data_IF_696158290483
#
_entry.id   IF_696158290483
#
_cell.length_a   1.000
_cell.length_b   1.000
_cell.length_c   1.000
_cell.angle_alpha   90.00
_cell.angle_beta   90.00
_cell.angle_gamma   90.00
#
_symmetry.space_group_name_H-M   'P 1'
#
loop_
_entity.id
_entity.type
_entity.pdbx_description
1 polymer ?
#
# COMPACT_ATOMS: atom_id res chain seq x y z
N UNK A 1 -6.77 0.51 -16.39
CA UNK A 1 -6.99 -0.35 -17.64
C UNK A 1 -6.70 -2.33 -17.11
N UNK A 2 -7.50 -3.35 -16.80
CA UNK A 2 -7.30 -3.85 -16.38
C UNK A 2 -6.41 -5.01 -16.23
N UNK A 3 -5.25 -5.36 -15.25
CA UNK A 3 -4.25 -6.57 -15.52
C UNK A 3 -5.02 -7.50 -16.22
N UNK A 4 -5.83 -8.17 -16.04
CA UNK A 4 -6.37 -9.10 -16.83
C UNK A 4 -6.68 -9.06 -18.55
N UNK A 5 -6.30 -7.75 -18.99
CA UNK A 5 -6.60 -7.76 -20.41
C UNK A 5 -4.71 -7.82 -20.78
N UNK A 6 -4.14 -7.48 -20.13
CA UNK A 6 -2.39 -7.83 -20.52
C UNK A 6 -1.75 -9.16 -20.28
N UNK A 7 -2.27 -9.65 -18.86
CA UNK A 7 -2.31 -11.03 -19.05
C UNK A 7 -3.34 -11.80 -20.02
N UNK A 8 -4.26 -11.15 -20.67
CA UNK A 8 -4.63 -12.18 -21.55
C UNK A 8 -4.40 -12.24 -23.31
N UNK A 9 -3.03 -11.29 -22.85
CA UNK A 9 -1.62 -11.01 -24.29
C UNK A 9 -1.07 -12.28 -24.30
N UNK A 10 -0.90 -12.71 -23.17
CA UNK A 10 0.04 -14.03 -22.79
C UNK A 10 -0.72 -15.07 -22.82
N UNK A 11 -1.88 -15.44 -23.10
CA UNK A 11 -2.60 -16.42 -23.93
C UNK A 11 -2.71 -16.51 -25.33
N UNK A 12 -1.83 -16.35 -25.76
CA UNK A 12 -2.12 -15.96 -27.56
C UNK A 12 -0.79 -17.44 -27.90
N UNK A 13 -0.51 -18.04 -26.62
CA UNK A 13 0.37 -19.64 -26.86
C UNK A 13 1.94 -19.05 -27.26
N UNK A 14 2.46 -18.04 -26.69
CA UNK A 14 3.69 -17.99 -26.48
C UNK A 14 3.87 -17.23 -25.17
N UNK A 15 4.66 -17.53 -23.86
CA UNK A 15 5.10 -16.78 -23.10
C UNK A 15 6.13 -15.42 -23.41
N UNK A 16 5.39 -14.22 -23.85
CA UNK A 16 5.85 -13.61 -24.78
C UNK A 16 6.34 -12.44 -23.64
N UNK A 17 5.94 -12.35 -22.25
CA UNK A 17 6.58 -11.43 -21.27
C UNK A 17 6.36 -12.32 -19.82
N UNK A 18 7.60 -11.80 -19.34
CA UNK A 18 7.81 -12.04 -17.88
C UNK A 18 7.26 -11.20 -17.16
N UNK A 19 7.27 -11.18 -15.54
CA UNK A 19 6.82 -10.26 -14.68
C UNK A 19 7.20 -8.60 -14.65
N UNK A 20 8.70 -8.72 -14.96
CA UNK A 20 9.03 -7.04 -15.26
C UNK A 20 8.63 -6.90 -16.71
N UNK A 21 8.20 -7.24 -17.72
CA UNK A 21 7.44 -6.60 -18.74
C UNK A 21 6.35 -6.35 -18.39
N UNK A 22 5.41 -7.23 -17.84
CA UNK A 22 4.24 -6.95 -17.61
C UNK A 22 4.13 -5.52 -16.59
N UNK A 23 5.65 -5.86 -15.43
CA UNK A 23 4.92 -4.65 -14.83
C UNK A 23 5.61 -3.19 -15.05
N UNK A 24 6.41 -2.78 -16.19
CA UNK A 24 6.70 -1.88 -16.87
C UNK A 24 5.63 -1.63 -18.06
N UNK A 25 4.71 -2.24 -18.53
CA UNK A 25 4.06 -2.33 -19.56
C UNK A 25 2.66 -1.45 -18.35
N UNK A 26 2.20 -2.31 -17.69
CA UNK A 26 1.32 -1.53 -16.70
C UNK A 26 1.65 -0.36 -16.12
N UNK A 27 2.92 -0.10 -15.52
CA UNK A 27 3.14 1.19 -15.06
C UNK A 27 3.20 2.08 -16.20
N UNK A 28 3.32 1.72 -17.57
CA UNK A 28 2.88 3.22 -18.47
C UNK A 28 1.82 3.49 -18.82
N UNK A 29 1.11 2.63 -18.18
CA UNK A 29 -0.81 2.81 -18.03
C UNK A 29 -1.06 3.40 -17.12
N UNK A 30 -0.85 2.94 -15.87
CA UNK A 30 -1.15 3.46 -14.55
C UNK A 30 -0.68 4.74 -14.24
N UNK A 31 1.28 5.09 -14.57
CA UNK A 31 1.57 6.11 -14.62
C UNK A 31 2.51 5.64 -12.95
N UNK A 32 2.30 4.60 -12.40
CA UNK A 32 3.48 4.24 -11.51
C UNK A 32 3.41 2.96 -10.81
N UNK A 33 4.45 2.38 -10.81
CA UNK A 33 4.80 0.85 -10.55
C UNK A 33 3.94 -0.15 -9.15
N UNK A 34 3.79 0.72 -8.52
CA UNK A 34 3.38 0.20 -6.80
C UNK A 34 2.47 -1.03 -6.68
N UNK A 35 1.21 -0.15 -6.95
CA UNK A 35 -0.31 -0.83 -6.88
C UNK A 35 -0.04 -2.40 -8.43
N UNK A 36 0.18 -2.35 -9.26
CA UNK A 36 0.71 -2.82 -10.26
C UNK A 36 1.11 -3.83 -10.03
N UNK A 37 2.56 -3.49 -9.29
CA UNK A 37 3.05 -4.99 -8.87
C UNK A 37 2.70 -5.34 -7.69
N UNK A 38 2.43 -5.04 -6.69
CA UNK A 38 1.99 -5.74 -5.83
C UNK A 38 0.73 -6.63 -6.20
N UNK A 39 -0.40 -6.25 -7.25
CA UNK A 39 -1.04 -7.02 -8.04
C UNK A 39 -0.21 -8.40 -9.07
N UNK A 40 0.51 -7.77 -9.63
CA UNK A 40 1.16 -8.79 -10.50
C UNK A 40 1.91 -9.76 -9.40
N UNK A 41 2.71 -9.82 -8.46
CA UNK A 41 3.27 -10.89 -7.89
C UNK A 41 2.66 -11.28 -6.56
N UNK A 42 2.00 -10.19 -6.03
CA UNK A 42 1.63 -10.39 -4.18
C UNK A 42 2.52 -10.44 -3.72
N UNK A 43 2.31 -10.83 -2.21
CA UNK A 43 3.03 -10.67 -1.07
C UNK A 43 3.26 -8.89 -1.23
N UNK A 44 4.48 -9.20 -0.67
CA UNK A 44 4.96 -6.78 -0.47
C UNK A 44 5.76 -6.46 -1.50
N UNK A 45 5.56 -5.84 -1.82
CA UNK A 45 6.36 -5.45 -3.12
C UNK A 45 7.20 -3.99 -2.54
N UNK A 46 8.79 -4.12 -3.55
CA UNK A 46 9.62 -2.30 -3.20
C UNK A 46 9.36 -2.57 -4.91
N UNK A 47 8.58 -1.33 -5.09
CA UNK A 47 8.22 -1.00 -6.86
C UNK A 47 8.97 1.06 -6.58
N UNK A 48 10.12 0.23 -7.86
CA UNK A 48 10.53 1.83 -8.59
C UNK A 48 10.58 2.00 -10.24
N UNK A 49 10.70 3.29 -10.30
CA UNK A 49 11.57 3.82 -11.59
C UNK A 49 12.72 3.54 -11.74
N UNK A 50 13.05 2.88 -13.10
CA UNK A 50 14.06 2.92 -13.35
C UNK A 50 14.63 3.74 -14.73
N UNK A 51 15.27 3.76 -15.39
CA UNK A 51 15.76 4.70 -16.52
C UNK A 51 16.59 3.47 -17.39
N UNK A 52 16.01 2.86 -18.22
CA UNK A 52 16.61 1.77 -19.38
C UNK A 52 16.14 2.42 -20.86
N UNK A 53 17.43 2.52 -21.28
CA UNK A 53 18.08 2.78 -22.59
C UNK A 53 17.36 4.35 -22.68
N UNK A 54 16.89 5.38 -21.75
CA UNK A 54 16.88 6.52 -21.70
C UNK A 54 15.26 6.72 -21.64
N UNK A 55 14.19 5.22 -21.45
CA UNK A 55 13.01 4.80 -21.07
C UNK A 55 12.58 4.84 -19.75
N UNK A 56 11.77 6.00 -19.14
CA UNK A 56 11.11 5.37 -17.83
C UNK A 56 10.60 4.11 -17.44
N UNK A 57 11.04 2.85 -17.02
CA UNK A 57 10.80 2.05 -16.85
C UNK A 57 10.40 1.51 -15.44
N UNK A 58 8.87 0.77 -14.94
CA UNK A 58 8.61 0.55 -13.73
C UNK A 58 9.28 -0.77 -13.76
N UNK A 59 9.39 -1.15 -12.23
CA UNK A 59 10.57 -2.39 -11.80
C UNK A 59 10.13 -2.57 -10.62
N UNK A 60 9.66 -3.84 -10.05
CA UNK A 60 9.35 -4.25 -8.93
C UNK A 60 10.39 -5.64 -8.39
N UNK A 61 10.50 -5.83 -6.97
CA UNK A 61 11.21 -6.56 -6.27
C UNK A 61 9.86 -7.31 -4.88
N UNK A 62 9.82 -8.64 -5.22
CA UNK A 62 8.77 -9.57 -4.18
C UNK A 62 9.50 -9.36 -3.02
N UNK A 63 8.85 -9.62 -1.91
CA UNK A 63 9.72 -10.32 -0.63
C UNK A 63 8.76 -10.71 0.22
N UNK A 64 9.07 -11.86 0.70
CA UNK A 64 7.97 -12.21 1.87
C UNK A 64 7.30 -11.69 3.05
N UNK A 65 5.98 -11.74 3.67
CA UNK A 65 5.40 -10.76 4.87
C UNK A 65 5.64 -11.77 6.11
N UNK A 66 6.40 -11.44 7.13
CA UNK A 66 6.02 -12.21 8.03
C UNK A 66 4.53 -12.73 8.44
N UNK A 67 4.71 -14.38 9.06
CA UNK A 67 2.99 -14.70 8.64
C UNK A 67 2.66 -14.67 10.37
N UNK A 68 3.22 -13.82 11.06
CA UNK A 68 2.17 -12.99 12.19
C UNK A 68 1.46 -11.51 11.69
N UNK A 69 1.85 -11.17 10.41
CA UNK A 69 1.11 -9.78 10.64
C UNK A 69 -0.17 -10.13 10.12
N UNK A 70 -0.77 -9.52 10.53
CA UNK A 70 -2.63 -9.25 10.10
C UNK A 70 -2.85 -7.83 9.86
N UNK A 71 -3.65 -7.31 8.60
CA UNK A 71 -3.95 -6.43 7.58
C UNK A 71 -5.55 -6.13 8.22
N UNK A 72 -5.69 -5.07 8.90
CA UNK A 72 -7.40 -4.58 9.00
C UNK A 72 -7.69 -3.13 8.36
N UNK A 73 -8.44 -3.09 6.76
CA UNK A 73 -9.11 -2.14 6.48
C UNK A 73 -10.04 -1.81 7.06
N UNK A 74 -10.21 -0.60 7.03
CA UNK A 74 -11.24 0.42 7.48
C UNK A 74 -11.53 1.63 6.78
N UNK A 75 -13.11 0.76 5.79
CA UNK A 75 -13.27 1.65 4.71
C UNK A 75 -14.60 2.56 5.01
N UNK A 76 -14.19 3.62 4.75
CA UNK A 76 -15.35 4.64 5.12
C UNK A 76 -16.46 4.73 4.01
N UNK A 77 -17.72 5.14 4.64
CA UNK A 77 -18.64 5.52 3.58
C UNK A 77 -18.58 6.61 3.12
N UNK A 78 -17.81 7.56 3.03
CA UNK A 78 -17.89 8.61 1.70
C UNK A 78 -16.08 8.51 0.81
N UNK A 79 -16.71 8.34 -0.59
CA UNK A 79 -15.59 8.38 -0.90
C UNK A 79 -14.90 9.65 -1.49
N UNK A 80 -13.83 9.69 -1.35
CA UNK A 80 -12.95 11.24 -1.71
C UNK A 80 -12.78 10.45 -3.81
N UNK A 81 -12.50 11.56 -4.30
CA UNK A 81 -11.93 11.12 -5.35
C UNK A 81 -10.13 11.06 -5.66
N UNK A 82 -9.50 10.25 -5.93
CA UNK A 82 -7.81 10.38 -5.80
C UNK A 82 -7.51 11.51 -6.43
N UNK A 83 -7.49 12.34 -8.10
CA UNK A 83 -7.29 13.27 -8.06
C UNK A 83 -7.27 14.61 -7.27
N UNK A 84 -7.77 14.99 -6.30
CA UNK A 84 -8.12 16.09 -6.06
C UNK A 84 -7.05 15.44 -4.13
N UNK A 85 -7.13 14.13 -3.81
CA UNK A 85 -6.13 14.04 -2.80
C UNK A 85 -4.66 14.32 -3.27
N UNK A 86 -4.58 14.12 -4.56
CA UNK A 86 -2.62 14.03 -5.05
C UNK A 86 -2.84 15.48 -5.25
N UNK A 87 -3.44 16.41 -5.75
CA UNK A 87 -3.25 18.05 -5.34
C UNK A 87 -2.87 18.99 -4.24
N UNK A 88 -3.13 18.31 -2.96
CA UNK A 88 -2.84 18.38 -1.60
C UNK A 88 -1.74 18.32 -1.23
N UNK A 89 -0.74 17.67 -2.22
CA UNK A 89 0.80 17.92 -1.58
C UNK A 89 1.56 18.73 -1.83
N UNK A 90 2.40 19.23 -1.32
CA UNK A 90 3.39 20.47 -1.09
C UNK A 90 4.19 19.98 -2.29
N UNK A 91 4.89 20.96 -3.32
CA UNK A 91 6.02 21.29 -4.04
C UNK A 91 7.31 20.51 -3.71
N UNK A 92 7.65 21.12 -2.32
CA UNK A 92 8.60 21.23 -1.44
C UNK A 92 8.13 20.22 0.10
N UNK A 93 9.26 19.29 0.45
CA UNK A 93 9.07 18.99 2.00
C UNK A 93 10.64 19.50 2.53
N UNK A 94 10.74 19.60 3.71
CA UNK A 94 12.14 19.73 4.28
C UNK A 94 13.10 18.57 4.52
N UNK A 95 14.08 18.89 4.03
CA UNK A 95 15.13 18.08 4.21
C UNK A 95 15.08 17.09 5.74
N UNK A 96 14.97 17.53 6.45
CA UNK A 96 14.55 16.52 7.61
C UNK A 96 13.29 15.78 7.82
N UNK A 97 12.17 15.84 7.29
CA UNK A 97 11.08 15.73 6.91
C UNK A 97 11.07 14.17 5.77
N UNK A 98 12.07 14.35 4.71
CA UNK A 98 12.89 13.46 3.96
C UNK A 98 13.63 12.46 4.64
N UNK A 99 14.56 12.73 5.18
CA UNK A 99 15.44 12.05 5.60
C UNK A 99 14.47 11.08 6.65
N UNK A 100 13.61 11.63 7.95
CA UNK A 100 12.67 10.97 8.43
C UNK A 100 12.07 9.44 7.41
N UNK A 101 11.64 9.97 6.86
CA UNK A 101 10.58 9.20 5.70
C UNK A 101 10.93 8.31 5.39
N UNK A 102 12.48 8.48 4.68
CA UNK A 102 13.54 7.23 3.98
C UNK A 102 13.78 6.37 5.13
N UNK A 103 13.97 6.61 6.04
CA UNK A 103 14.28 5.70 7.40
C UNK A 103 13.25 4.71 7.91
N UNK A 104 11.72 5.36 8.07
CA UNK A 104 10.58 4.83 7.92
C UNK A 104 9.88 3.62 6.50
N UNK A 105 10.44 4.37 5.35
CA UNK A 105 10.35 3.09 4.35
C UNK A 105 10.98 2.09 4.38
N UNK A 106 12.45 2.41 5.02
CA UNK A 106 13.22 1.26 5.33
C UNK A 106 12.54 0.39 5.75
N UNK A 107 12.95 1.28 7.26
CA UNK A 107 12.29 0.18 8.37
C UNK A 107 10.78 -0.33 8.39
N UNK A 108 9.59 -0.20 7.15
CA UNK A 108 8.56 -0.87 6.89
C UNK A 108 8.91 -2.27 6.58
N UNK A 109 9.84 -2.03 5.18
CA UNK A 109 10.47 -3.43 4.87
C UNK A 109 10.70 -4.60 5.30
N UNK A 110 11.53 -4.10 6.68
CA UNK A 110 12.54 -4.75 7.42
C UNK A 110 11.48 -5.19 8.98
N UNK A 111 10.35 -4.65 9.06
CA UNK A 111 9.10 -5.16 9.93
C UNK A 111 7.97 -6.01 9.24
N UNK A 112 7.87 -5.85 7.95
CA UNK A 112 7.27 -6.35 8.06
C UNK A 112 7.28 -7.84 6.97
N UNK A 113 9.48 -7.91 7.01
CA UNK A 113 9.79 -9.18 6.30
C UNK A 113 10.11 -10.18 7.86
N UNK A 114 10.29 -9.11 9.17
CA UNK A 114 11.29 -10.57 9.99
C UNK A 114 10.90 -9.51 11.15
N UNK A 115 10.38 -8.33 11.50
CA UNK A 115 9.98 -7.61 12.86
C UNK A 115 8.82 -6.74 12.77
N UNK A 116 7.60 -7.35 12.94
CA UNK A 116 6.43 -7.11 13.30
C UNK A 116 6.14 -6.32 14.25
N UNK A 117 6.90 -6.30 15.48
CA UNK A 117 6.64 -5.77 16.67
C UNK A 117 7.41 -3.80 16.05
N UNK A 118 8.39 -4.12 15.32
CA UNK A 118 8.35 -2.30 14.67
C UNK A 118 7.19 -1.82 13.33
N UNK A 119 6.26 -1.92 13.21
CA UNK A 119 4.74 -1.95 12.70
C UNK A 119 4.82 -0.58 13.03
N UNK A 120 4.58 0.03 14.56
CA UNK A 120 4.05 1.29 14.68
C UNK A 120 4.84 2.38 14.11
N UNK A 121 6.57 1.80 14.47
CA UNK A 121 7.30 2.89 14.11
C UNK A 121 7.65 3.27 12.55
N UNK A 122 7.28 2.07 11.89
CA UNK A 122 7.54 1.88 10.42
C UNK A 122 6.48 2.57 9.71
N UNK A 123 5.48 3.04 10.47
CA UNK A 123 3.70 2.99 9.67
C UNK A 123 4.17 4.67 9.95
N UNK A 124 4.36 5.44 10.50
CA UNK A 124 4.68 6.37 10.38
C UNK A 124 5.00 7.69 9.08
N UNK A 125 4.74 8.33 8.45
CA UNK A 125 4.63 9.27 7.48
C UNK A 125 5.07 10.88 7.58
N UNK A 126 5.86 11.28 7.22
CA UNK A 126 5.73 12.93 7.08
C UNK A 126 6.04 13.60 5.58
N UNK A 127 5.21 12.59 4.84
CA UNK A 127 5.30 12.86 3.21
C UNK A 127 4.02 13.04 2.59
N UNK A 128 3.12 12.63 3.07
CA UNK A 128 1.95 12.49 2.53
C UNK A 128 0.21 12.65 3.46
N UNK A 129 0.50 11.89 4.52
CA UNK A 129 -1.05 11.45 5.15
C UNK A 129 -1.14 12.71 5.67
N UNK A 130 -0.50 13.65 6.80
CA UNK A 130 -1.11 14.66 7.02
C UNK A 130 -1.37 16.13 6.41
N UNK A 131 -0.88 16.28 4.93
CA UNK A 131 -1.17 16.84 3.94
C UNK A 131 -2.67 17.04 3.03
N UNK A 132 -3.03 15.61 3.51
CA UNK A 132 -4.78 14.92 2.60
C UNK A 132 -5.51 15.60 3.79
N UNK A 133 -5.03 16.05 5.23
CA UNK A 133 -6.44 16.51 5.87
C UNK A 133 -7.48 17.03 5.84
N UNK A 134 -7.39 17.82 5.18
CA UNK A 134 -8.84 18.39 4.60
C UNK A 134 -9.36 17.70 3.89
N UNK A 135 -8.76 16.80 2.86
CA UNK A 135 -9.67 15.75 2.04
C UNK A 135 -10.60 14.55 2.48
N UNK A 136 -10.07 14.13 3.70
CA UNK A 136 -10.65 13.10 4.53
C UNK A 136 -10.19 12.89 6.01
N UNK A 137 -10.97 13.74 6.44
CA UNK A 137 -10.29 14.16 7.71
C UNK A 137 -11.24 13.40 8.98
N UNK A 138 -12.51 12.59 8.91
CA UNK A 138 -12.68 11.55 9.55
C UNK A 138 -11.45 10.38 9.21
N UNK A 139 -11.03 9.99 8.07
CA UNK A 139 -9.60 9.28 8.00
C UNK A 139 -8.30 9.50 8.59
N UNK A 140 -8.20 10.81 8.46
CA UNK A 140 -6.85 11.25 9.44
C UNK A 140 -7.05 11.15 10.70
N UNK A 141 -8.00 11.09 11.33
CA UNK A 141 -8.81 11.69 12.82
C UNK A 141 -8.69 10.09 13.51
N UNK A 142 -9.50 8.67 12.47
CA UNK A 142 -9.02 7.47 13.03
C UNK A 142 -7.58 7.32 13.22
N UNK A 143 -6.88 7.39 11.77
CA UNK A 143 -5.06 7.07 12.33
C UNK A 143 -4.86 8.17 13.16
N UNK A 144 -4.82 9.29 13.85
CA UNK A 144 -4.20 9.70 14.93
C UNK A 144 -4.94 9.23 15.94
N UNK A 145 -6.25 8.77 16.48
CA UNK A 145 -6.54 7.67 17.45
C UNK A 145 -6.46 6.67 17.71
N UNK A 146 -6.00 5.63 16.52
CA UNK A 146 -5.28 4.85 16.52
C UNK A 146 -3.58 4.41 16.88
N UNK A 147 -3.21 5.29 16.28
CA UNK A 147 -1.94 6.01 16.40
C UNK A 147 -1.58 6.29 18.15
N UNK A 148 -2.31 6.81 18.46
CA UNK A 148 -2.43 7.61 20.05
C UNK A 148 -2.67 6.34 20.60
N UNK A 149 -2.76 5.39 20.37
CA UNK A 149 -3.40 3.91 21.34
C UNK A 149 -2.03 2.78 20.82
N UNK A 150 -1.12 3.45 20.30
CA UNK A 150 0.06 2.50 19.70
C UNK A 150 -0.23 1.82 18.76
N UNK A 151 -1.53 2.01 17.84
CA UNK A 151 -1.52 0.74 16.31
C UNK A 151 -1.17 1.43 15.27
N UNK A 152 -0.12 0.89 14.51
CA UNK A 152 0.03 0.65 13.35
C UNK A 152 -0.66 0.97 11.75
N UNK A 153 -1.45 2.12 12.56
CA UNK A 153 -2.56 3.07 11.25
C UNK A 153 -1.83 3.82 10.53
N UNK A 154 -2.28 3.56 9.03
CA UNK A 154 -2.15 4.74 8.19
C UNK A 154 -3.19 4.82 6.92
N UNK A 155 -2.77 5.75 5.99
CA UNK A 155 -3.95 5.75 4.72
C UNK A 155 -3.39 4.42 3.99
N UNK A 156 -4.14 4.20 3.16
CA UNK A 156 -4.53 3.32 2.11
C UNK A 156 -4.20 4.05 0.69
N UNK A 157 -2.94 4.13 0.09
CA UNK A 157 -2.60 4.48 -0.70
C UNK A 157 -2.89 5.98 -1.09
N UNK A 158 -3.82 6.14 -1.63
CA UNK A 158 -4.22 7.73 -1.35
C UNK A 158 -5.34 8.15 -1.06
N UNK A 159 -5.85 7.10 0.04
CA UNK A 159 -7.30 7.58 0.74
C UNK A 159 -8.49 7.34 0.33
N UNK A 160 -9.52 6.96 0.31
CA UNK A 160 -9.73 7.94 2.10
C UNK A 160 -9.35 6.54 3.32
N UNK A 161 -9.53 5.11 2.46
CA UNK A 161 -9.32 3.73 3.27
C UNK A 161 -7.97 3.83 4.49
N UNK A 162 -8.73 3.74 5.33
CA UNK A 162 -7.74 3.63 6.35
C UNK A 162 -6.77 2.13 7.06
N UNK A 163 -5.61 1.76 6.68
CA UNK A 163 -5.10 0.15 7.29
C UNK A 163 -4.77 0.32 8.12
N UNK A 164 -4.44 -0.75 8.82
CA UNK A 164 -3.74 -1.34 10.44
C UNK A 164 -3.38 -2.20 9.71
N UNK A 165 -1.75 -2.30 10.04
CA UNK A 165 -0.87 -3.58 10.18
C UNK A 165 -0.78 -3.94 11.96
N UNK A 166 -0.84 -5.13 12.28
CA UNK A 166 -0.54 -5.56 13.35
C UNK A 166 -0.29 -7.12 13.42
N UNK A 167 0.36 -7.68 14.83
CA UNK A 167 1.02 -8.96 15.19
C UNK A 167 0.54 -9.41 16.16
N UNK A 168 -0.83 -8.75 17.22
CA UNK A 168 -1.18 -8.38 18.14
C UNK A 168 -2.09 -9.91 18.61
N UNK A 169 -2.81 -10.13 19.62
CA UNK A 169 -3.93 -10.98 19.92
C UNK A 169 -5.04 -10.58 18.94
N UNK A 170 -6.32 -12.11 19.30
CA UNK A 170 -7.50 -11.60 18.80
C UNK A 170 -8.20 -10.48 19.76
N UNK A 171 -8.08 -10.64 21.04
CA UNK A 171 -8.69 -9.87 21.30
C UNK A 171 -7.89 -8.18 21.27
N UNK A 172 -6.63 -8.41 21.05
CA UNK A 172 -6.36 -6.40 20.58
C UNK A 172 -6.92 -6.02 19.57
N UNK A 173 -6.65 -7.51 18.52
CA UNK A 173 -7.51 -7.24 16.83
C UNK A 173 -9.03 -6.96 17.22
N UNK A 174 -10.09 -7.36 17.70
CA UNK A 174 -11.23 -7.08 18.32
C UNK A 174 -11.44 -5.43 19.20
N UNK A 175 -10.17 -5.04 19.79
CA UNK A 175 -10.03 -3.46 20.50
C UNK A 175 -9.78 -2.60 19.34
N UNK A 176 -9.36 -3.34 17.84
CA UNK A 176 -8.92 -2.05 17.28
C UNK A 176 -10.11 -1.48 16.31
N UNK A 177 -10.29 -2.55 15.91
CA UNK A 177 -11.86 -2.97 15.20
C UNK A 177 -12.89 -1.74 16.01
N UNK A 178 -13.38 -2.07 17.22
CA UNK A 178 -14.54 -1.23 18.32
C UNK A 178 -14.23 0.10 18.22
N UNK A 179 -12.56 0.50 17.80
CA UNK A 179 -12.23 1.45 18.03
C UNK A 179 -12.78 2.50 16.56
N UNK A 180 -13.19 2.07 15.50
CA UNK A 180 -12.82 2.90 14.44
C UNK A 180 -14.34 3.65 14.44
N UNK A 181 -15.43 3.33 15.11
CA UNK A 181 -17.36 3.49 15.21
C UNK A 181 -17.64 3.24 13.93
N UNK A 182 -18.76 4.56 14.17
CA UNK A 182 -19.80 3.83 13.21
C UNK A 182 -19.59 4.32 11.98
N UNK A 183 -18.66 5.38 11.33
CA UNK A 183 -18.15 6.19 10.23
C UNK A 183 -17.27 5.08 8.62
N UNK A 184 -17.01 3.72 9.72
CA UNK A 184 -16.20 2.64 9.12
C UNK A 184 -16.76 1.40 8.79
N UNK A 185 -16.58 0.70 8.10
CA UNK A 185 -16.66 -0.62 7.79
C UNK A 185 -15.40 -1.47 8.14
N UNK A 186 -15.32 -2.19 8.89
CA UNK A 186 -14.16 -3.05 9.20
C UNK A 186 -13.87 -4.52 8.12
N UNK A 187 -12.71 -4.39 7.52
CA UNK A 187 -12.50 -5.77 7.00
C UNK A 187 -11.05 -6.44 7.24
N UNK A 188 -11.18 -7.62 7.62
CA UNK A 188 -9.91 -8.74 7.63
C UNK A 188 -9.59 -8.74 6.19
N UNK A 189 -8.21 -8.31 6.05
CA UNK A 189 -7.61 -8.90 4.54
C UNK A 189 -6.72 -9.96 4.73
N UNK A 190 -6.40 -10.57 3.93
CA UNK A 190 -5.60 -11.34 3.90
C UNK A 190 -4.31 -11.29 3.15
N UNK A 191 -3.53 -11.26 3.77
CA UNK A 191 -2.20 -10.90 2.62
C UNK A 191 -1.96 -12.05 1.66
N UNK A 192 -2.41 -11.85 0.29
CA UNK A 192 -1.96 -12.66 -0.64
C UNK A 192 -0.39 -13.29 -0.88
N UNK A 193 -0.23 -14.50 -0.80
CA UNK A 193 1.06 -14.53 -1.14
C UNK A 193 1.77 -14.60 -3.22
N UNK A 194 0.46 -14.69 -3.78
CA UNK A 194 0.27 -14.74 -4.70
C UNK A 194 -0.08 -13.69 -5.50
N UNK A 195 0.28 -13.39 -6.76
CA UNK A 195 -0.12 -11.96 -7.58
C UNK A 195 -1.33 -12.90 -8.55
N UNK A 196 -2.13 -11.72 -9.40
CA UNK A 196 -2.97 -12.45 -10.00
C UNK A 196 -2.33 -13.49 -11.16
N UNK A 197 -3.60 -14.57 -11.21
CA UNK A 197 -3.06 -15.86 -12.10
C UNK A 197 -4.09 -15.45 -13.05
N UNK A 198 -4.44 -15.68 -14.27
CA UNK A 198 -5.36 -16.26 -15.16
C UNK A 198 -5.22 -17.99 -15.30
N UNK A 199 -6.16 -18.82 -15.12
CA UNK A 199 -6.26 -19.92 -14.96
C UNK A 199 -6.84 -20.14 -16.23
N UNK A 200 -6.84 -20.87 -16.89
CA UNK A 200 -7.61 -21.24 -18.04
C UNK A 200 -8.56 -22.20 -17.79
N UNK A 201 -10.39 -22.06 -17.52
CA UNK A 201 -11.22 -22.92 -17.36
C UNK A 201 -11.42 -23.43 -18.64
#
# INVERSE_FOLDING_TARGET
MDLALLDFFNLSGSNLMNDDDLIALATDLEGHPDNVAAAALGGATVAWMESRAGVPTGCASQFSVDQSVRALLFLPHTQLSTGKARKMLPEMISHHDATVNSGRAALLVHALSTRPDLLFAATEDHLHQSYRREGMPRSIDLVNKLRGAGVAAMISGAGPSVLVLHSGTDAEHDDIIRSAGDHFTAMDLELSPEGTRLSNA
#
